data_IF_625989200948
#
_entry.id   IF_625989200948
#
_cell.length_a   1.000
_cell.length_b   1.000
_cell.length_c   1.000
_cell.angle_alpha   90.00
_cell.angle_beta   90.00
_cell.angle_gamma   90.00
#
_symmetry.space_group_name_H-M   'P 1'
#
loop_
_entity.id
_entity.type
_entity.pdbx_description
1 polymer ?
#
# COMPACT_ATOMS: atom_id res chain seq x y z
N UNK A 1 -4.53 -26.93 -6.53
CA UNK A 1 -5.78 -27.02 -8.28
C UNK A 1 -7.53 -26.96 -6.89
N UNK A 2 -7.80 -26.88 -6.12
CA UNK A 2 -9.04 -26.61 -5.21
C UNK A 2 -9.49 -25.17 -5.44
N UNK A 3 -8.56 -24.23 -5.63
CA UNK A 3 -8.66 -22.71 -5.97
C UNK A 3 -9.11 -22.29 -7.56
N UNK A 4 -8.47 -22.91 -7.96
CA UNK A 4 -9.08 -22.69 -9.76
C UNK A 4 -10.62 -23.70 -10.13
N UNK A 5 -10.68 -24.83 -9.11
CA UNK A 5 -12.10 -25.64 -9.25
C UNK A 5 -13.03 -24.51 -8.49
N UNK A 6 -12.87 -24.04 -7.53
CA UNK A 6 -13.87 -23.44 -6.79
C UNK A 6 -14.13 -21.92 -7.25
N UNK A 7 -12.89 -21.28 -8.19
CA UNK A 7 -13.42 -20.37 -9.39
C UNK A 7 -14.25 -20.65 -10.74
N UNK A 8 -13.94 -22.20 -11.08
CA UNK A 8 -14.98 -22.37 -12.17
C UNK A 8 -16.27 -22.75 -11.56
N UNK A 9 -16.59 -23.07 -10.20
CA UNK A 9 -17.87 -23.48 -10.15
C UNK A 9 -18.16 -21.84 -8.95
N UNK A 10 -17.83 -21.37 -8.62
CA UNK A 10 -18.26 -19.89 -7.73
C UNK A 10 -18.14 -18.62 -8.87
N UNK A 11 -17.44 -18.73 -9.81
CA UNK A 11 -16.86 -17.45 -10.58
C UNK A 11 -15.88 -16.82 -9.51
N UNK A 12 -15.39 -15.37 -10.05
CA UNK A 12 -15.06 -14.65 -9.50
C UNK A 12 -15.64 -14.12 -8.56
N UNK A 13 -16.33 -14.49 -7.09
CA UNK A 13 -17.01 -14.10 -6.41
C UNK A 13 -16.31 -13.11 -5.42
N UNK A 14 -16.23 -11.85 -4.91
CA UNK A 14 -15.61 -11.52 -4.11
C UNK A 14 -15.75 -12.29 -2.58
N UNK A 15 -16.79 -12.57 -2.04
CA UNK A 15 -16.71 -13.13 -0.68
C UNK A 15 -15.69 -14.45 -0.78
N UNK A 16 -15.50 -15.17 -1.82
CA UNK A 16 -14.19 -16.15 -1.92
C UNK A 16 -12.95 -15.44 -1.02
N UNK A 17 -12.59 -14.38 -1.49
CA UNK A 17 -11.26 -13.42 -0.92
C UNK A 17 -11.25 -12.86 0.15
N UNK A 18 -10.77 -13.25 1.43
CA UNK A 18 -10.37 -13.17 2.78
C UNK A 18 -9.35 -12.16 3.22
N UNK A 19 -8.31 -12.36 2.67
CA UNK A 19 -7.23 -11.67 2.19
C UNK A 19 -6.26 -11.49 0.95
N UNK A 20 -5.96 -9.75 1.03
CA UNK A 20 -5.39 -8.64 -0.25
C UNK A 20 -4.00 -8.61 0.39
N UNK A 21 -3.31 -9.04 -0.62
CA UNK A 21 -1.69 -8.94 -0.55
C UNK A 21 -1.60 -7.48 -1.14
N UNK A 22 -1.05 -6.88 -0.54
CA UNK A 22 -0.24 -5.58 -1.36
C UNK A 22 0.99 -5.42 -2.05
N UNK A 23 1.14 -6.01 -3.01
CA UNK A 23 2.32 -5.87 -4.09
C UNK A 23 2.98 -4.59 -3.45
N UNK A 24 4.49 -4.25 -3.10
CA UNK A 24 4.89 -3.45 -3.09
C UNK A 24 5.95 -3.42 -4.32
N UNK A 25 6.78 -1.73 -4.80
CA UNK A 25 7.22 -1.69 -5.67
C UNK A 25 7.42 0.03 -6.23
N UNK A 26 8.17 0.51 -6.62
CA UNK A 26 8.50 2.03 -6.73
C UNK A 26 7.38 2.29 -8.13
N UNK A 27 7.25 3.46 -8.75
CA UNK A 27 6.38 3.47 -9.67
C UNK A 27 5.66 2.79 -10.80
N UNK A 28 5.39 1.51 -10.13
CA UNK A 28 5.43 0.52 -10.90
C UNK A 28 3.71 0.12 -10.55
N UNK A 29 3.39 0.46 -9.75
CA UNK A 29 2.22 1.16 -9.24
C UNK A 29 1.09 1.40 -10.05
N UNK A 30 1.98 2.26 -10.53
CA UNK A 30 0.71 3.07 -11.74
C UNK A 30 0.06 2.08 -12.32
N UNK A 31 0.36 0.86 -13.01
CA UNK A 31 -0.16 0.15 -14.10
C UNK A 31 -1.31 -0.52 -13.05
N UNK A 32 -0.81 -0.79 -11.77
CA UNK A 32 -2.31 -1.38 -11.32
C UNK A 32 -3.15 -0.43 -10.34
N UNK A 33 -2.79 1.14 -10.47
CA UNK A 33 -3.56 2.33 -10.36
C UNK A 33 -5.12 1.94 -10.85
N UNK A 34 -5.22 1.51 -12.39
CA UNK A 34 -6.54 1.39 -13.28
C UNK A 34 -7.01 0.18 -12.36
N UNK A 35 -6.32 -1.03 -12.54
CA UNK A 35 -6.75 -2.27 -11.62
C UNK A 35 -7.95 -2.11 -10.51
N UNK A 36 -6.88 -0.97 -9.36
CA UNK A 36 -7.06 -0.76 -8.30
C UNK A 36 -8.85 0.00 -7.84
N UNK A 37 -8.90 1.00 -9.23
CA UNK A 37 -9.80 1.73 -9.25
C UNK A 37 -11.19 0.73 -9.37
N UNK A 38 -11.12 -0.46 -9.92
CA UNK A 38 -12.10 -1.08 -10.36
C UNK A 38 -12.37 -2.18 -9.00
N UNK A 39 -11.17 -2.90 -8.58
CA UNK A 39 -11.09 -3.53 -7.16
C UNK A 39 -11.84 -3.35 -6.32
N UNK A 40 -11.01 -1.86 -6.25
CA UNK A 40 -11.65 -0.92 -4.84
C UNK A 40 -12.85 -0.89 -4.65
N UNK A 41 -13.31 0.25 -5.77
CA UNK A 41 -14.62 0.99 -6.19
C UNK A 41 -15.41 0.12 -6.25
N UNK A 42 -15.30 -0.99 -6.98
CA UNK A 42 -16.78 -1.99 -6.96
C UNK A 42 -16.70 -3.27 -6.64
N UNK A 43 -15.80 -3.62 -7.34
CA UNK A 43 -15.67 -5.38 -7.23
C UNK A 43 -15.33 -6.28 -5.74
N UNK A 44 -14.20 -5.25 -4.89
CA UNK A 44 -14.54 -5.96 -3.72
C UNK A 44 -15.64 -4.99 -2.91
N UNK A 45 -16.40 -3.90 -3.18
CA UNK A 45 -17.25 -3.61 -2.51
C UNK A 45 -19.00 -4.51 -2.60
N UNK A 46 -18.28 -5.19 -3.43
CA UNK A 46 -19.95 -5.82 -4.16
C UNK A 46 -20.38 -7.13 -2.79
N UNK A 47 -19.23 -7.42 -1.82
CA UNK A 47 -18.94 -8.28 -0.94
C UNK A 47 -19.16 -7.55 0.54
N UNK A 48 -19.96 -8.24 1.34
CA UNK A 48 -20.04 -7.59 2.88
C UNK A 48 -19.01 -8.52 4.10
N UNK A 49 -18.30 -9.78 2.97
CA UNK A 49 -17.29 -10.50 3.82
C UNK A 49 -16.64 -9.55 4.55
N UNK A 50 -15.67 -9.69 5.49
CA UNK A 50 -14.48 -9.18 6.63
C UNK A 50 -13.33 -9.79 5.72
N UNK A 51 -12.47 -8.17 5.00
CA UNK A 51 -11.50 -8.60 4.23
C UNK A 51 -10.43 -8.02 5.49
N UNK A 52 -9.10 -8.80 5.16
CA UNK A 52 -8.02 -8.56 5.91
C UNK A 52 -6.77 -7.64 4.46
N UNK A 53 -6.18 -7.00 4.41
CA UNK A 53 -5.51 -6.40 3.74
C UNK A 53 -3.68 -5.99 4.22
N UNK A 54 -3.35 -6.48 4.06
CA UNK A 54 -1.58 -6.69 4.28
C UNK A 54 -0.57 -6.03 3.46
N UNK A 55 0.02 -5.18 3.55
CA UNK A 55 0.81 -4.98 2.88
C UNK A 55 2.10 -3.91 3.44
N UNK A 56 3.40 -3.44 2.76
CA UNK A 56 4.07 -2.49 3.38
C UNK A 56 4.25 -1.88 2.08
N UNK A 57 5.01 -0.31 2.63
CA UNK A 57 5.33 1.06 1.79
C UNK A 57 3.85 0.69 1.24
N UNK A 58 3.85 1.14 -0.44
CA UNK A 58 3.01 1.42 -1.25
C UNK A 58 1.86 0.56 -1.52
N UNK A 59 2.49 -1.38 -1.26
CA UNK A 59 1.48 -1.93 -1.07
C UNK A 59 0.04 -1.48 0.00
N UNK A 60 0.92 -0.59 1.39
CA UNK A 60 -0.25 -0.59 2.70
C UNK A 60 -0.48 0.60 1.97
N UNK A 61 -0.28 1.98 1.27
CA UNK A 61 -1.04 3.16 0.76
C UNK A 61 -1.92 2.89 0.02
N UNK A 62 -1.66 2.03 -0.70
CA UNK A 62 -3.22 1.09 -1.62
C UNK A 62 -4.01 0.65 -0.64
N UNK A 63 -3.53 -0.47 -0.16
CA UNK A 63 -4.82 -0.62 1.05
C UNK A 63 -5.47 0.88 2.32
N UNK A 64 -4.23 1.64 2.05
CA UNK A 64 -4.98 2.86 3.21
C UNK A 64 -6.17 3.53 2.01
N UNK A 65 -6.07 3.90 1.15
CA UNK A 65 -7.00 3.96 0.12
C UNK A 65 -8.37 2.85 -0.35
N UNK A 66 -8.15 2.09 -0.59
CA UNK A 66 -9.44 0.75 -0.22
C UNK A 66 -10.45 0.63 0.77
N UNK A 67 -9.61 1.26 2.48
CA UNK A 67 -10.10 1.52 3.27
C UNK A 67 -11.17 2.75 3.87
N UNK A 68 -11.00 3.38 2.68
CA UNK A 68 -11.90 4.90 2.83
C UNK A 68 -12.45 4.93 2.46
N UNK A 69 -13.65 5.67 2.83
CA UNK A 69 -14.64 6.25 2.57
C UNK A 69 -15.50 6.12 0.71
N UNK A 70 -14.03 7.03 -0.09
CA UNK A 70 -14.45 6.81 -1.26
C UNK A 70 -13.14 6.51 -2.13
N UNK A 71 -13.01 4.94 -1.59
CA UNK A 71 -11.37 4.80 -2.56
C UNK A 71 -10.62 5.08 -3.71
N UNK A 72 -12.03 5.01 -4.68
CA UNK A 72 -11.23 5.92 -5.75
C UNK A 72 -10.86 7.17 -6.06
N UNK A 73 -11.15 7.89 -5.14
CA UNK A 73 -11.19 9.46 -4.81
C UNK A 73 -9.76 9.41 -4.18
N UNK A 74 -9.47 8.35 -3.59
CA UNK A 74 -8.55 8.18 -2.29
C UNK A 74 -7.25 7.73 -3.36
N UNK A 75 -7.17 7.08 -4.22
CA UNK A 75 -6.65 6.42 -5.37
C UNK A 75 -5.95 8.12 -5.69
N UNK A 76 -7.58 8.36 -6.55
CA UNK A 76 -6.92 9.71 -7.61
C UNK A 76 -5.41 10.56 -6.35
N UNK A 77 -6.03 11.16 -5.92
CA UNK A 77 -5.38 11.69 -4.80
C UNK A 77 -4.00 11.93 -4.82
N UNK A 78 -3.85 10.10 -4.35
CA UNK A 78 -2.51 9.29 -4.18
C UNK A 78 -1.69 9.46 -5.46
N UNK A 79 -2.12 9.08 -5.99
CA UNK A 79 -1.69 9.32 -8.00
C UNK A 79 -1.37 10.61 -7.92
N UNK A 80 -2.12 11.87 -7.82
CA UNK A 80 -1.75 13.01 -7.90
C UNK A 80 -0.50 13.79 -7.28
N UNK A 81 -0.43 13.08 -6.59
CA UNK A 81 0.28 13.34 -5.07
C UNK A 81 1.72 12.58 -5.50
N UNK A 82 2.14 11.82 -5.56
CA UNK A 82 2.82 10.42 -5.61
C UNK A 82 3.70 11.47 -7.21
N UNK A 83 2.59 11.30 -8.46
CA UNK A 83 3.29 12.06 -9.73
C UNK A 83 3.98 13.70 -9.41
N UNK A 84 3.52 14.32 -8.55
CA UNK A 84 3.89 15.60 -8.35
C UNK A 84 5.38 15.66 -7.49
N UNK A 85 5.64 14.08 -7.02
CA UNK A 85 7.13 14.04 -6.09
C UNK A 85 8.11 15.07 -7.22
N UNK A 86 8.67 16.06 -6.51
CA UNK A 86 10.03 16.49 -7.36
C UNK A 86 10.83 16.41 -5.84
N UNK A 87 12.47 15.98 -6.40
CA UNK A 87 13.30 15.44 -5.71
C UNK A 87 14.45 16.43 -6.27
N UNK A 88 15.27 16.66 -4.82
CA UNK A 88 16.73 17.41 -5.98
C UNK A 88 17.83 16.57 -5.99
N UNK A 89 18.55 16.79 -6.82
CA UNK A 89 19.64 16.05 -7.69
C UNK A 89 20.06 15.10 -6.79
N UNK A 90 20.37 15.17 -5.79
CA UNK A 90 20.48 14.05 -4.42
C UNK A 90 20.01 14.12 -3.23
N UNK A 91 18.62 13.93 -3.32
CA UNK A 91 17.90 13.86 -1.89
C UNK A 91 18.70 13.06 -1.02
N UNK A 92 18.29 13.80 0.32
CA UNK A 92 18.83 12.99 1.71
C UNK A 92 17.34 12.26 2.38
N UNK A 93 17.69 11.69 3.22
CA UNK A 93 16.71 11.02 4.00
C UNK A 93 15.60 11.51 4.33
N UNK A 94 15.91 13.06 4.68
CA UNK A 94 14.98 13.98 5.26
C UNK A 94 13.67 14.33 4.19
N UNK A 95 14.71 14.94 3.05
CA UNK A 95 13.80 15.00 1.87
C UNK A 95 12.85 14.06 1.42
N UNK A 96 13.07 12.91 1.26
CA UNK A 96 12.39 12.10 0.88
C UNK A 96 11.38 11.40 2.16
N UNK A 97 11.41 11.23 3.40
CA UNK A 97 10.40 11.45 4.56
C UNK A 97 9.90 12.46 4.40
N UNK A 98 10.15 13.65 3.90
CA UNK A 98 9.03 15.03 3.75
C UNK A 98 8.19 14.50 2.80
N UNK A 99 8.97 14.37 1.41
CA UNK A 99 7.77 14.34 0.12
C UNK A 99 6.74 12.77 0.46
N UNK A 100 7.16 11.90 1.51
CA UNK A 100 6.48 10.57 1.72
C UNK A 100 5.36 10.94 2.91
N UNK A 101 5.64 11.87 3.69
CA UNK A 101 4.63 12.12 4.44
C UNK A 101 3.57 13.15 4.01
N UNK A 102 4.00 14.28 2.87
CA UNK A 102 3.16 14.96 2.51
C UNK A 102 2.05 14.21 1.51
N UNK A 103 2.64 13.26 0.53
CA UNK A 103 1.96 12.26 -0.02
C UNK A 103 0.52 11.51 0.96
N UNK A 104 1.20 11.01 2.26
CA UNK A 104 0.71 10.56 2.66
C UNK A 104 -0.40 10.96 3.34
N UNK A 105 -0.75 12.58 3.76
CA UNK A 105 -1.61 13.87 3.98
C UNK A 105 -2.40 13.99 2.53
N UNK A 106 -1.77 13.94 1.83
CA UNK A 106 -3.08 14.18 0.44
C UNK A 106 -3.61 12.45 0.25
N UNK A 107 -3.34 11.83 0.32
CA UNK A 107 -4.14 10.24 -0.10
C UNK A 107 -4.69 10.71 1.47
N UNK A 108 -4.74 10.31 2.71
CA UNK A 108 -5.75 10.22 3.60
C UNK A 108 -6.63 11.30 4.27
N UNK A 109 -6.35 12.62 3.34
CA UNK A 109 -7.33 13.66 3.41
C UNK A 109 -8.06 14.03 4.90
N UNK A 110 -8.71 14.90 4.77
CA UNK A 110 -9.47 15.36 6.37
C UNK A 110 -9.56 14.27 7.62
N UNK A 111 -10.39 13.20 6.54
CA UNK A 111 -10.91 12.00 7.06
C UNK A 111 -10.48 10.67 7.21
N UNK A 112 -9.82 10.39 6.14
CA UNK A 112 -9.00 9.09 5.99
C UNK A 112 -8.51 8.06 6.99
N UNK A 113 -7.81 9.15 7.86
CA UNK A 113 -7.28 8.19 8.54
C UNK A 113 -8.40 7.30 9.89
N UNK A 114 -9.33 8.13 10.17
CA UNK A 114 -10.09 8.13 10.80
C UNK A 114 -11.51 6.85 10.40
N UNK A 115 -11.63 6.90 9.01
CA UNK A 115 -12.46 5.96 7.92
C UNK A 115 -11.61 4.63 7.83
N UNK A 116 -10.06 4.58 8.02
CA UNK A 116 -9.34 3.47 7.89
C UNK A 116 -9.84 3.12 9.32
N UNK A 117 -9.34 3.66 10.58
CA UNK A 117 -9.72 2.63 11.60
C UNK A 117 -10.88 2.35 12.27
N UNK A 118 -11.83 2.78 11.42
CA UNK A 118 -13.53 2.19 12.15
C UNK A 118 -14.01 1.82 11.18
N UNK A 119 -13.30 1.13 9.96
CA UNK A 119 -14.00 1.00 8.65
C UNK A 119 -14.55 -0.81 9.30
N UNK A 120 -15.88 -0.66 9.09
CA UNK A 120 -16.74 -1.50 9.60
C UNK A 120 -16.02 -3.49 8.81
N UNK A 121 -15.82 -3.48 7.63
CA UNK A 121 -15.46 -4.97 7.42
C UNK A 121 -14.12 -4.95 6.92
N UNK A 122 -12.71 -4.04 6.54
CA UNK A 122 -11.64 -4.48 6.23
C UNK A 122 -10.53 -3.57 7.02
N UNK A 123 -9.88 -4.75 7.17
CA UNK A 123 -8.76 -4.50 8.51
C UNK A 123 -7.34 -4.52 7.97
N UNK A 124 -6.93 -3.26 8.05
CA UNK A 124 -5.66 -3.04 7.11
C UNK A 124 -4.76 -3.16 8.79
N UNK A 125 -3.58 -4.20 8.30
CA UNK A 125 -1.93 -4.50 8.51
C UNK A 125 -1.25 -4.07 7.57
N UNK A 126 -0.38 -2.91 8.60
CA UNK A 126 0.75 -2.21 7.91
C UNK A 126 2.15 -3.30 7.81
N UNK A 127 2.67 -3.64 7.62
CA UNK A 127 4.30 -4.41 7.56
C UNK A 127 5.11 -3.43 8.07
N UNK A 128 5.98 -3.25 8.99
CA UNK A 128 7.29 -2.64 8.85
C UNK A 128 8.38 -3.40 9.02
N UNK A 129 9.89 -2.57 8.17
CA UNK A 129 11.17 -3.50 8.84
C UNK A 129 11.65 -2.78 9.45
N UNK A 130 12.40 -2.50 10.96
CA UNK A 130 13.21 -1.91 11.24
C UNK A 130 14.63 -2.78 10.96
N UNK A 131 15.56 -2.03 10.51
CA UNK A 131 16.84 -1.81 10.54
C UNK A 131 17.64 -2.36 11.87
N UNK A 132 18.57 -3.11 12.44
CA UNK A 132 19.35 -3.46 13.59
C UNK A 132 20.53 -4.02 13.61
N UNK A 133 21.32 -3.62 14.50
CA UNK A 133 22.61 -3.48 14.28
C UNK A 133 23.23 -2.62 13.12
N UNK A 134 24.23 -3.17 12.21
CA UNK A 134 25.06 -2.49 10.79
C UNK A 134 23.48 -1.97 9.62
N UNK A 135 22.77 -2.59 9.75
CA UNK A 135 21.78 -2.73 8.71
C UNK A 135 20.69 -1.28 9.80
N UNK A 136 21.03 -0.67 11.02
CA UNK A 136 20.56 0.55 11.37
C UNK A 136 20.77 1.82 11.25
N UNK A 137 22.59 2.10 10.46
CA UNK A 137 23.18 3.13 10.80
C UNK A 137 22.55 3.83 9.23
N UNK A 138 22.66 5.44 9.88
CA UNK A 138 22.18 6.19 8.89
C UNK A 138 22.78 6.24 7.77
N UNK A 139 24.23 5.71 7.29
CA UNK A 139 24.68 5.82 5.81
C UNK A 139 26.23 5.21 6.50
N UNK A 140 26.92 5.04 5.11
CA UNK A 140 28.19 5.02 4.92
C UNK A 140 28.13 3.70 4.97
N UNK A 141 29.64 2.89 5.54
CA UNK A 141 30.32 1.47 5.35
C UNK A 141 30.06 0.55 6.45
N UNK A 142 29.35 1.37 7.54
CA UNK A 142 28.64 0.40 8.28
C UNK A 142 27.23 -0.04 7.95
N UNK A 143 26.61 0.71 7.10
CA UNK A 143 25.16 0.46 6.37
C UNK A 143 25.67 -0.32 5.14
N UNK A 144 26.36 -0.46 4.48
CA UNK A 144 27.02 -1.07 3.22
C UNK A 144 27.49 -1.98 3.22
N UNK A 145 28.02 -2.68 4.51
CA UNK A 145 28.54 -3.97 4.95
C UNK A 145 27.17 -4.98 5.70
N UNK A 146 26.21 -3.92 6.02
CA UNK A 146 25.07 -4.93 6.71
C UNK A 146 24.00 -5.12 5.54
N UNK A 147 24.24 -4.21 4.55
CA UNK A 147 23.55 -4.29 3.32
C UNK A 147 23.78 -5.80 2.62
N UNK A 148 24.95 -5.64 2.51
CA UNK A 148 26.05 -6.80 2.38
C UNK A 148 25.65 -8.30 2.18
N UNK A 149 26.07 -8.34 3.73
CA UNK A 149 25.59 -9.25 4.81
C UNK A 149 23.85 -9.87 4.50
N UNK A 150 23.06 -8.87 4.78
CA UNK A 150 21.43 -9.31 4.35
C UNK A 150 21.59 -9.73 2.84
N UNK A 151 22.16 -9.41 1.98
CA UNK A 151 21.93 -10.03 0.72
C UNK A 151 22.62 -11.54 0.06
N UNK A 152 23.52 -11.51 0.88
CA UNK A 152 24.46 -13.15 0.59
C UNK A 152 23.32 -14.01 1.90
#
# INVERSE_FOLDING_TARGET
REAAATLARHGWDPALFSLLLGASGGPKWFILAALDRYLFGDYLQRSTRPLAVLGSSVGAWRHACLAQDDPVAAIDRFAESYLGQVYSARPDAAEVSRASLATLDQLLGDGGAAAIARHPRITTHIVTARGRGPCGAAGGPLLALGLAAAAG
#
